data_IF_301327610476
#
_entry.id   IF_301327610476
#
_cell.length_a   1.000
_cell.length_b   1.000
_cell.length_c   1.000
_cell.angle_alpha   90.00
_cell.angle_beta   90.00
_cell.angle_gamma   90.00
#
_symmetry.space_group_name_H-M   'P 1'
#
loop_
_entity.id
_entity.type
_entity.pdbx_description
1 polymer ?
#
# COMPACT_ATOMS: atom_id res chain seq x y z
N UNK A 1 3.63 17.08 6.40
CA UNK A 1 2.30 16.00 5.50
C UNK A 1 1.49 15.68 6.31
N UNK A 2 0.24 15.64 5.81
CA UNK A 2 -1.09 15.15 6.38
C UNK A 2 -1.55 14.24 5.80
N UNK A 3 -1.76 13.08 6.93
CA UNK A 3 -2.62 11.90 6.34
C UNK A 3 -4.17 12.09 5.80
N UNK A 4 -4.70 11.37 4.78
CA UNK A 4 -6.21 10.75 5.04
C UNK A 4 -6.83 10.53 6.53
N UNK A 5 -8.04 11.28 6.75
CA UNK A 5 -8.73 10.52 7.76
C UNK A 5 -8.75 8.80 7.59
N UNK A 6 -8.73 8.54 8.85
CA UNK A 6 -8.71 7.26 8.91
C UNK A 6 -7.33 6.46 8.62
N UNK A 7 -6.26 6.92 8.11
CA UNK A 7 -5.24 6.45 8.30
C UNK A 7 -4.27 6.75 9.27
N UNK A 8 -3.70 6.13 10.22
CA UNK A 8 -2.71 5.88 11.26
C UNK A 8 -1.22 5.09 11.05
N UNK A 9 -0.18 6.07 11.78
CA UNK A 9 0.93 5.67 11.18
C UNK A 9 1.95 4.98 12.41
N UNK A 10 3.07 4.29 12.81
CA UNK A 10 3.66 4.05 13.61
C UNK A 10 5.20 3.58 13.08
N UNK A 11 6.22 4.41 13.73
CA UNK A 11 7.71 3.82 13.42
C UNK A 11 7.95 2.59 14.05
N UNK A 12 8.23 1.62 12.69
CA UNK A 12 8.62 0.36 13.34
C UNK A 12 10.30 -0.06 13.28
N UNK A 13 10.57 -1.67 13.84
CA UNK A 13 11.90 -1.75 13.05
C UNK A 13 12.41 -1.94 12.25
N UNK A 14 13.28 -1.65 11.58
CA UNK A 14 13.56 -1.39 10.41
C UNK A 14 14.75 -2.76 10.15
N UNK A 15 14.67 -3.25 9.06
CA UNK A 15 16.12 -4.38 8.41
C UNK A 15 18.05 -4.03 8.42
N UNK A 16 17.82 -4.50 9.54
CA UNK A 16 19.39 -4.15 10.35
C UNK A 16 20.48 -4.85 9.35
N UNK A 17 20.45 -5.72 8.43
CA UNK A 17 20.84 -6.26 7.18
C UNK A 17 20.76 -5.95 5.83
N UNK A 18 20.01 -4.94 4.91
CA UNK A 18 19.94 -4.93 4.06
C UNK A 18 20.71 -3.72 3.38
N UNK A 19 20.66 -2.51 4.29
CA UNK A 19 21.37 -1.52 4.11
C UNK A 19 21.95 -0.54 5.22
N UNK A 20 22.73 0.10 5.03
CA UNK A 20 23.66 0.90 6.14
C UNK A 20 22.61 2.22 6.76
N UNK A 21 21.68 2.33 6.18
CA UNK A 21 20.89 3.48 6.97
C UNK A 21 19.40 2.75 6.73
N UNK A 22 18.38 2.85 7.43
CA UNK A 22 16.88 2.23 7.13
C UNK A 22 16.31 2.81 8.10
N UNK A 23 14.80 3.39 7.89
CA UNK A 23 13.70 3.41 8.62
C UNK A 23 12.62 2.64 7.79
N UNK A 24 11.59 2.37 9.11
CA UNK A 24 10.26 1.54 7.91
C UNK A 24 9.26 1.94 9.16
N UNK A 25 7.83 2.23 8.42
CA UNK A 25 6.91 2.81 9.33
C UNK A 25 5.91 1.41 8.47
N UNK A 26 5.07 1.30 9.85
CA UNK A 26 3.24 0.56 9.45
C UNK A 26 2.08 1.82 9.30
N UNK A 27 0.98 1.29 8.73
CA UNK A 27 0.39 2.11 8.34
C UNK A 27 -1.43 1.04 8.32
N UNK A 28 -1.99 1.72 8.78
CA UNK A 28 -3.47 1.30 9.16
C UNK A 28 -4.01 2.27 8.58
N UNK A 29 -5.11 1.22 7.83
CA UNK A 29 -6.58 2.38 7.11
C UNK A 29 -7.76 1.69 7.39
N UNK A 30 -8.75 2.72 8.44
CA UNK A 30 -9.69 2.36 9.42
C UNK A 30 -11.10 3.54 8.45
N UNK A 31 -12.01 2.68 8.98
CA UNK A 31 -13.27 3.67 8.61
C UNK A 31 -13.90 3.91 10.04
N UNK A 32 -13.08 3.70 11.06
CA UNK A 32 -14.13 4.04 12.72
C UNK A 32 -14.60 2.40 12.91
N UNK A 33 -14.30 1.41 12.42
CA UNK A 33 -14.95 0.35 12.88
C UNK A 33 -13.34 -0.06 13.90
N UNK A 34 -13.94 -1.51 14.32
CA UNK A 34 -12.31 -2.30 15.31
C UNK A 34 -11.35 -2.29 14.67
N UNK A 35 -11.45 -3.01 13.11
CA UNK A 35 -11.00 -3.65 12.37
C UNK A 35 -10.32 -2.52 10.83
N UNK A 36 -9.30 -2.79 10.72
CA UNK A 36 -8.53 -2.17 9.65
C UNK A 36 -8.77 -2.63 8.12
N UNK A 37 -9.38 -1.54 7.73
CA UNK A 37 -9.89 -2.34 6.07
C UNK A 37 -8.45 -2.25 5.57
N UNK A 38 -7.31 -1.70 5.40
CA UNK A 38 -6.03 -2.03 5.05
C UNK A 38 -4.79 -2.04 6.36
N UNK A 39 -3.78 -2.95 5.76
CA UNK A 39 -2.78 -2.97 6.63
C UNK A 39 -1.41 -2.82 5.68
N UNK A 40 -0.12 -2.07 6.22
CA UNK A 40 0.54 -2.21 5.29
C UNK A 40 1.91 -1.73 6.22
N UNK A 41 3.10 -2.05 5.29
CA UNK A 41 4.50 -1.53 5.69
C UNK A 41 4.99 -0.73 4.50
N UNK A 42 6.24 0.37 5.22
CA UNK A 42 6.53 0.69 4.27
C UNK A 42 8.39 0.80 4.35
N UNK A 43 9.55 0.46 3.77
CA UNK A 43 10.38 0.11 4.54
C UNK A 43 11.18 0.80 3.17
N UNK A 44 12.23 2.31 3.64
CA UNK A 44 13.01 3.25 2.79
C UNK A 44 14.17 2.31 3.58
N UNK A 45 15.34 2.09 2.37
CA UNK A 45 16.56 1.81 2.36
C UNK A 45 17.53 3.08 1.57
N UNK A 46 18.83 2.93 2.37
CA UNK A 46 19.52 4.39 1.87
C UNK A 46 20.48 3.94 2.02
N UNK A 47 21.67 3.53 1.01
CA UNK A 47 22.96 3.35 0.62
C UNK A 47 23.82 4.44 0.12
N UNK A 48 24.39 5.39 0.68
CA UNK A 48 25.42 6.77 0.23
C UNK A 48 26.41 5.64 -1.31
N UNK A 49 26.62 4.69 -1.29
CA UNK A 49 27.50 4.09 -2.26
C UNK A 49 27.32 3.73 -3.27
N UNK A 50 25.67 3.28 -3.37
CA UNK A 50 24.53 2.82 -3.97
C UNK A 50 24.87 1.57 -4.14
N UNK A 51 23.33 0.81 -4.92
CA UNK A 51 23.28 -0.88 -5.41
C UNK A 51 23.07 -1.05 -5.97
N UNK A 52 23.45 -1.59 -6.96
CA UNK A 52 23.43 -2.09 -8.20
C UNK A 52 22.21 -2.78 -8.10
N UNK A 53 21.46 -3.66 -7.65
CA UNK A 53 20.11 -4.66 -7.12
C UNK A 53 19.21 -3.30 -7.08
N UNK A 54 19.38 -1.93 -6.36
CA UNK A 54 18.40 -1.42 -6.93
C UNK A 54 18.72 -0.20 -7.77
N UNK A 55 19.61 -0.59 -8.14
CA UNK A 55 20.04 0.76 -9.54
C UNK A 55 19.69 2.24 -9.08
N UNK A 56 20.05 2.56 -7.90
CA UNK A 56 20.46 3.80 -6.78
C UNK A 56 20.79 3.64 -5.85
N UNK A 57 20.78 5.00 -5.04
CA UNK A 57 21.03 4.98 -3.62
C UNK A 57 20.11 4.76 -2.56
N UNK A 58 18.41 4.76 -3.13
CA UNK A 58 17.79 4.19 -2.11
C UNK A 58 16.71 3.36 -3.03
N UNK A 59 16.05 2.75 -2.23
CA UNK A 59 14.98 1.54 -2.16
C UNK A 59 14.33 1.53 -1.49
N UNK A 60 12.65 1.63 -1.74
CA UNK A 60 11.18 1.78 -1.34
C UNK A 60 10.57 0.30 -1.18
N UNK A 61 10.63 -0.04 0.17
CA UNK A 61 9.85 -1.91 -0.08
C UNK A 61 8.50 -1.31 0.20
N UNK A 62 7.23 -1.84 0.13
CA UNK A 62 6.34 -2.29 0.91
C UNK A 62 5.55 -3.24 0.90
N UNK A 63 4.97 -3.92 1.91
CA UNK A 63 3.95 -4.75 1.74
C UNK A 63 2.31 -4.32 2.00
N UNK A 64 1.45 -4.01 1.41
CA UNK A 64 -0.11 -4.09 1.76
C UNK A 64 -0.88 -5.11 1.55
N UNK A 65 -1.53 -5.03 2.29
CA UNK A 65 -2.91 -6.13 1.99
C UNK A 65 -4.25 -5.64 3.01
N UNK A 66 -5.23 -6.23 2.30
CA UNK A 66 -6.56 -6.13 2.86
C UNK A 66 -7.51 -7.44 2.62
N UNK A 67 -8.32 -7.58 3.66
CA UNK A 67 -9.54 -8.61 3.37
C UNK A 67 -10.33 -7.81 1.96
N UNK A 68 -10.54 -8.95 1.07
CA UNK A 68 -11.46 -8.80 0.15
C UNK A 68 -12.78 -9.58 -0.15
N UNK A 69 -14.04 -9.22 -0.52
CA UNK A 69 -15.07 -9.98 -1.37
C UNK A 69 -14.35 -11.34 -2.22
N UNK A 70 -15.06 -12.47 -1.91
CA UNK A 70 -14.65 -13.72 -2.95
C UNK A 70 -15.03 -13.75 -4.24
N UNK A 71 -15.60 -13.10 -4.63
CA UNK A 71 -16.19 -12.57 -5.95
C UNK A 71 -14.75 -11.86 -6.72
N UNK A 72 -14.26 -11.07 -5.89
CA UNK A 72 -12.71 -10.35 -6.24
C UNK A 72 -11.62 -11.30 -6.42
N UNK A 73 -11.57 -12.05 -5.08
CA UNK A 73 -10.39 -12.71 -5.03
C UNK A 73 -10.17 -13.78 -5.99
N UNK A 74 -11.71 -14.47 -6.76
CA UNK A 74 -11.72 -15.43 -7.69
C UNK A 74 -11.64 -14.63 -9.50
N UNK A 75 -11.44 -13.65 -9.47
CA UNK A 75 -11.31 -12.87 -10.80
C UNK A 75 -9.82 -12.73 -11.15
N UNK A 76 -9.39 -13.83 -12.12
CA UNK A 76 -8.16 -13.76 -12.77
C UNK A 76 -7.56 -12.64 -13.14
N UNK A 77 -7.88 -11.21 -13.18
CA UNK A 77 -7.53 -10.04 -13.96
C UNK A 77 -7.33 -9.30 -12.00
N UNK A 78 -7.39 -9.71 -11.02
CA UNK A 78 -7.28 -8.85 -9.94
C UNK A 78 -5.62 -8.70 -9.96
N UNK A 79 -4.89 -9.84 -10.24
CA UNK A 79 -3.27 -9.45 -9.66
C UNK A 79 -2.96 -7.94 -10.64
N UNK A 80 -3.51 -8.05 -12.43
CA UNK A 80 -2.76 -7.05 -12.50
C UNK A 80 -3.72 -5.68 -12.55
N UNK A 81 -5.04 -6.20 -12.44
CA UNK A 81 -5.64 -4.69 -11.42
C UNK A 81 -4.92 -4.04 -10.56
N UNK A 82 -4.99 -4.69 -9.46
CA UNK A 82 -3.54 -4.57 -7.94
C UNK A 82 -2.21 -3.91 -8.37
N UNK A 83 -1.93 -5.04 -9.44
CA UNK A 83 -0.61 -4.16 -9.91
C UNK A 83 -0.70 -2.53 -10.18
N UNK A 84 -2.09 -2.28 -11.13
CA UNK A 84 -2.43 -0.89 -11.90
C UNK A 84 -2.38 0.03 -10.44
N UNK A 85 -3.12 -0.18 -9.39
CA UNK A 85 -3.36 0.18 -8.21
C UNK A 85 -2.15 1.11 -7.68
N UNK A 86 -0.66 0.47 -7.72
CA UNK A 86 0.20 0.35 -6.81
C UNK A 86 1.03 1.69 -8.27
N UNK A 87 0.93 1.37 -9.78
CA UNK A 87 1.82 2.31 -10.80
C UNK A 87 1.35 3.34 -10.96
N UNK A 88 -0.46 3.35 -11.11
CA UNK A 88 -1.28 4.99 -10.78
C UNK A 88 -1.25 5.85 -9.15
N UNK A 89 -1.06 5.20 -8.70
CA UNK A 89 -0.82 6.03 -7.11
C UNK A 89 0.55 6.89 -7.51
N UNK A 90 1.34 5.87 -7.94
CA UNK A 90 3.06 6.64 -8.27
C UNK A 90 2.54 7.67 -9.29
N UNK A 91 1.85 7.58 -10.28
CA UNK A 91 1.74 8.60 -11.28
C UNK A 91 0.97 9.77 -10.69
N UNK A 92 -0.40 9.53 -10.50
CA UNK A 92 -0.83 10.55 -9.57
C UNK A 92 -0.18 11.01 -8.69
N UNK A 93 0.70 11.00 -7.70
CA UNK A 93 1.14 11.91 -7.24
C UNK A 93 2.73 12.36 -7.79
N UNK A 94 2.58 12.34 -9.01
CA UNK A 94 3.98 12.85 -9.85
C UNK A 94 5.31 12.19 -9.47
N UNK A 95 4.83 10.83 -8.74
CA UNK A 95 6.13 10.50 -8.25
C UNK A 95 7.85 10.15 -9.57
N UNK A 96 8.83 10.45 -9.18
CA UNK A 96 9.48 10.08 -10.06
C UNK A 96 10.42 8.74 -9.33
N UNK A 97 10.07 7.32 -9.80
CA UNK A 97 10.62 6.21 -9.73
C UNK A 97 10.75 5.06 -11.05
N UNK A 98 11.76 4.32 -10.66
CA UNK A 98 12.45 3.66 -11.86
C UNK A 98 12.82 1.85 -11.07
N UNK A 99 12.59 1.03 -12.08
CA UNK A 99 13.21 -0.37 -11.31
C UNK A 99 11.96 -0.91 -10.10
N UNK A 100 10.92 -0.39 -10.97
CA UNK A 100 9.63 -0.78 -9.90
C UNK A 100 9.72 -2.54 -10.37
N UNK A 101 9.73 -3.20 -9.14
CA UNK A 101 9.41 -4.82 -9.23
C UNK A 101 8.19 -5.34 -8.47
N UNK A 102 7.16 -6.19 -8.11
CA UNK A 102 6.91 -6.87 -7.40
C UNK A 102 6.12 -7.92 -7.58
N UNK A 103 4.85 -8.73 -6.59
CA UNK A 103 4.32 -9.63 -6.54
C UNK A 103 3.23 -9.64 -5.80
N UNK A 104 1.72 -9.63 -6.83
CA UNK A 104 0.67 -9.43 -6.43
C UNK A 104 -0.02 -10.61 -6.05
N UNK A 105 -0.23 -11.55 -4.54
CA UNK A 105 -1.00 -13.24 -4.16
C UNK A 105 -2.55 -12.34 -4.19
N UNK A 106 -3.36 -13.10 -4.36
CA UNK A 106 -4.31 -13.09 -4.13
C UNK A 106 -4.93 -14.56 -3.57
N UNK A 107 -5.26 -14.96 -2.20
CA UNK A 107 -5.49 -15.75 -1.52
C UNK A 107 -7.08 -16.21 -1.03
N UNK A 108 -7.94 -17.63 -1.19
CA UNK A 108 -8.95 -17.79 -0.27
C UNK A 108 -8.96 -18.83 0.00
N UNK A 109 -9.42 -18.73 1.22
CA UNK A 109 -9.52 -19.98 2.67
C UNK A 109 -10.76 -20.41 2.44
N UNK A 110 -11.25 -21.61 2.75
CA UNK A 110 -12.66 -22.34 2.79
C UNK A 110 -12.49 -23.07 4.13
N UNK A 111 -13.67 -22.46 5.26
CA UNK A 111 -13.80 -22.81 6.49
C UNK A 111 -14.69 -24.34 5.95
N UNK A 112 -13.91 -25.05 7.47
CA UNK A 112 -14.67 -26.64 7.30
C UNK A 112 -14.88 -26.79 9.07
N UNK A 113 -15.77 -27.35 9.17
CA UNK A 113 -16.39 -28.07 10.77
C UNK A 113 -16.69 -26.65 11.82
N UNK A 114 -15.79 -26.90 12.62
CA UNK A 114 -16.12 -25.41 13.33
C UNK A 114 -15.60 -24.64 12.83
N UNK A 115 -15.21 -24.41 12.12
CA UNK A 115 -15.19 -22.82 11.24
C UNK A 115 -15.56 -22.47 10.00
N UNK A 116 -16.95 -23.58 9.61
CA UNK A 116 -17.62 -23.58 8.14
C UNK A 116 -18.15 -22.30 8.08
N UNK A 117 -18.10 -21.21 9.02
CA UNK A 117 -18.75 -19.89 8.57
C UNK A 117 -17.68 -18.45 8.65
N UNK A 118 -16.48 -19.27 8.37
CA UNK A 118 -15.19 -18.28 8.32
C UNK A 118 -14.34 -17.89 6.93
N UNK A 119 -15.36 -18.31 6.23
CA UNK A 119 -14.50 -17.63 4.55
C UNK A 119 -13.71 -16.48 4.47
N UNK A 120 -12.45 -16.24 4.35
CA UNK A 120 -11.50 -15.73 4.41
C UNK A 120 -10.83 -15.28 2.63
N UNK A 121 -11.12 -14.37 2.41
CA UNK A 121 -10.40 -13.53 1.13
C UNK A 121 -9.41 -12.25 1.37
N UNK A 122 -8.16 -12.71 0.47
CA UNK A 122 -7.14 -11.22 1.19
C UNK A 122 -6.69 -10.71 -0.45
N UNK A 123 -5.91 -9.82 -0.78
CA UNK A 123 -5.32 -9.46 -1.37
C UNK A 123 -4.09 -8.97 -0.92
N UNK A 124 -2.60 -9.34 -1.00
CA UNK A 124 -1.53 -9.24 -0.65
C UNK A 124 -0.75 -8.47 -1.76
N UNK A 125 -0.03 -6.87 -2.10
CA UNK A 125 1.06 -6.59 -2.65
C UNK A 125 2.17 -6.57 -2.23
N UNK A 126 3.21 -7.22 -2.30
CA UNK A 126 4.92 -6.93 -2.34
C UNK A 126 5.44 -6.17 -3.50
N UNK A 127 5.61 -4.95 -3.03
CA UNK A 127 6.05 -4.08 -4.28
C UNK A 127 7.83 -3.00 -3.68
N UNK A 128 8.66 -2.85 -4.31
CA UNK A 128 9.62 -2.12 -4.76
C UNK A 128 10.18 -1.11 -5.23
N UNK A 129 10.65 -0.22 -5.40
CA UNK A 129 10.80 0.79 -6.24
C UNK A 129 12.25 1.32 -6.06
N UNK A 130 12.78 2.14 -6.93
CA UNK A 130 13.79 2.48 -6.55
C UNK A 130 13.45 4.75 -6.87
N UNK A 131 13.40 5.60 -5.91
CA UNK A 131 13.10 6.64 -5.87
C UNK A 131 13.68 7.48 -6.70
N UNK A 132 13.78 8.49 -7.53
CA UNK A 132 14.49 9.55 -7.82
C UNK A 132 14.33 10.80 -7.28
N UNK A 133 14.79 11.14 -5.91
CA UNK A 133 14.12 12.48 -4.83
C UNK A 133 15.43 13.53 -5.28
N UNK A 134 14.88 14.67 -5.19
CA UNK A 134 15.23 16.25 -5.40
C UNK A 134 14.30 17.09 -4.76
N UNK A 135 14.81 18.43 -4.64
CA UNK A 135 13.68 19.72 -4.67
C UNK A 135 11.72 19.38 -5.14
N UNK A 136 12.00 18.71 -6.53
CA UNK A 136 10.80 18.81 -6.95
C UNK A 136 10.52 17.30 -7.03
N UNK A 137 10.67 16.92 -6.47
CA UNK A 137 10.37 15.11 -6.24
C UNK A 137 10.46 14.30 -4.98
N UNK A 138 9.96 15.40 -4.01
CA UNK A 138 10.06 15.12 -2.73
C UNK A 138 10.09 13.34 -2.18
N UNK A 139 10.75 12.90 -1.04
CA UNK A 139 10.03 11.49 -0.62
C UNK A 139 8.27 11.52 -0.23
N UNK A 140 8.03 12.62 0.18
CA UNK A 140 6.84 13.18 0.27
C UNK A 140 5.52 12.51 -0.29
N UNK A 141 5.68 12.55 -1.83
CA UNK A 141 5.03 11.98 -2.93
C UNK A 141 4.77 10.73 -2.35
N UNK A 142 6.25 10.21 -2.39
CA UNK A 142 6.13 8.67 -2.52
C UNK A 142 5.30 8.33 -1.01
N UNK A 143 5.65 8.82 -0.39
CA UNK A 143 4.30 8.61 1.21
C UNK A 143 3.25 8.63 0.50
N UNK A 144 2.81 9.91 0.04
CA UNK A 144 1.27 10.05 -0.33
C UNK A 144 0.89 8.79 -1.36
N UNK A 145 1.36 8.42 -2.08
CA UNK A 145 1.51 7.60 -3.10
C UNK A 145 1.26 6.05 -2.61
N UNK A 146 1.58 5.90 -1.53
CA UNK A 146 1.63 4.36 -0.77
C UNK A 146 0.40 4.79 0.06
N UNK A 147 0.16 5.77 0.87
CA UNK A 147 -1.38 5.74 1.31
C UNK A 147 -2.49 5.80 0.27
N UNK A 148 -2.37 6.27 -0.90
CA UNK A 148 -3.57 5.80 -2.22
C UNK A 148 -3.42 4.58 -2.31
N UNK A 149 -2.16 3.70 -1.92
CA UNK A 149 -2.17 2.63 -2.64
C UNK A 149 -3.07 1.52 -1.33
N UNK A 150 -2.75 2.09 -0.26
CA UNK A 150 -3.41 1.13 0.72
C UNK A 150 -5.21 1.78 0.65
N UNK A 151 -5.65 3.15 0.27
CA UNK A 151 -6.81 3.74 0.06
C UNK A 151 -7.51 2.43 -1.44
N UNK A 152 -6.79 2.29 -2.33
CA UNK A 152 -7.27 1.08 -3.34
C UNK A 152 -7.55 -0.21 -2.81
N UNK A 153 -6.03 -0.23 -2.31
CA UNK A 153 -6.25 -2.01 -1.77
C UNK A 153 -7.94 -2.38 -0.48
N UNK A 154 -7.86 -1.46 0.09
CA UNK A 154 -9.01 -1.37 1.20
C UNK A 154 -10.54 -1.24 0.57
N UNK A 155 -10.61 -0.85 -0.75
CA UNK A 155 -11.90 -0.65 -1.70
C UNK A 155 -12.29 0.73 -1.26
N UNK A 156 -11.34 1.62 -0.98
CA UNK A 156 -11.52 3.54 -0.27
C UNK A 156 -10.31 3.78 -1.13
N UNK A 157 -10.36 4.16 -2.33
CA UNK A 157 -9.80 5.38 -3.44
C UNK A 157 -9.67 6.29 -2.76
N UNK A 158 -8.40 7.25 -3.25
CA UNK A 158 -8.67 8.53 -2.90
C UNK A 158 -9.65 9.41 -3.87
N UNK A 159 -10.02 10.16 -3.18
CA UNK A 159 -11.03 10.82 -3.73
C UNK A 159 -10.19 12.18 -4.52
N UNK A 160 -10.76 12.39 -6.20
CA UNK A 160 -10.18 13.47 -6.44
C UNK A 160 -10.58 14.63 -5.98
N UNK A 161 -9.53 15.21 -6.18
CA UNK A 161 -9.38 17.47 -5.82
C UNK A 161 -11.10 17.72 -6.13
N UNK A 162 -11.31 18.28 -5.07
CA UNK A 162 -13.26 18.70 -5.22
C UNK A 162 -14.45 17.65 -4.90
N UNK A 163 -14.09 16.47 -4.68
CA UNK A 163 -14.99 15.53 -4.24
C UNK A 163 -14.88 15.64 -3.20
N UNK A 164 -16.17 15.61 -2.37
CA UNK A 164 -16.49 15.59 -0.98
C UNK A 164 -17.72 13.98 -0.82
N UNK A 165 -16.92 12.94 0.00
CA UNK A 165 -18.05 11.80 -0.33
C UNK A 165 -19.11 12.34 0.68
N UNK A 166 -20.50 12.19 -0.07
CA UNK A 166 -21.91 12.81 0.41
C UNK A 166 -21.68 11.81 1.37
N UNK A 167 -22.13 12.21 2.94
CA UNK A 167 -22.65 11.02 3.57
C UNK A 167 -24.51 10.65 3.33
N UNK A 168 -23.71 9.09 3.18
CA UNK A 168 -25.16 8.76 2.82
C UNK A 168 -25.81 8.35 4.23
N UNK A 169 -26.44 9.57 4.86
CA UNK A 169 -27.25 10.02 5.86
C UNK A 169 -28.59 8.71 5.51
N UNK A 170 -28.65 7.32 5.87
CA UNK A 170 -29.92 6.71 6.67
C UNK A 170 -30.97 7.81 7.58
N UNK A 171 -31.61 8.23 6.75
CA UNK A 171 -32.81 8.75 7.54
C UNK A 171 -33.62 7.72 7.55
N UNK A 172 -34.04 7.67 9.02
CA UNK A 172 -34.87 6.85 9.35
C UNK A 172 -35.90 8.08 10.25
#
# INVERSE_FOLDING_TARGET
>A
MQWRRGFTTDEIGSPQRIAPYSVAIEGELGDGGDEALSTGRLILLHDPAGNDSWSGTFRLVTYVRAEVDLDMVTDPLLPDVAWSWFTDALAHRGCAAHALAGTVTASYGKGFGDMADADRAEVELRCSWTPTLDVRHPLTAHLAAWEDLMGHVAGQPPLPPGVSSLPTGRHG
#
